data_IF_041940149170
#
_entry.id   IF_041940149170
#
_cell.length_a   1.000
_cell.length_b   1.000
_cell.length_c   1.000
_cell.angle_alpha   90.00
_cell.angle_beta   90.00
_cell.angle_gamma   90.00
#
_symmetry.space_group_name_H-M   'P 1'
#
loop_
_entity.id
_entity.type
_entity.pdbx_description
1 polymer ?
#
# COMPACT_ATOMS: atom_id res chain seq x y z
N UNK A 1 7.51 19.67 -30.19
CA UNK A 1 6.82 18.84 -28.75
C UNK A 1 7.67 17.70 -28.19
N UNK A 2 8.22 17.40 -27.53
CA UNK A 2 8.58 16.62 -27.20
C UNK A 2 7.55 14.90 -26.82
N UNK A 3 6.82 14.04 -27.95
CA UNK A 3 5.88 13.08 -27.24
C UNK A 3 5.88 12.59 -26.06
N UNK A 4 5.63 13.01 -24.88
CA UNK A 4 5.83 12.06 -23.69
C UNK A 4 4.99 10.83 -23.70
N UNK A 5 5.34 9.35 -23.64
CA UNK A 5 4.18 8.03 -23.26
C UNK A 5 3.44 8.53 -22.40
N UNK A 6 2.27 8.27 -22.36
CA UNK A 6 1.47 8.31 -21.21
C UNK A 6 1.19 7.10 -20.45
N UNK A 7 1.68 5.90 -21.28
CA UNK A 7 2.21 4.46 -20.11
C UNK A 7 3.52 4.46 -19.62
N UNK A 8 3.58 3.93 -18.88
CA UNK A 8 5.13 3.69 -18.04
C UNK A 8 4.48 2.06 -17.14
N UNK A 9 5.65 1.18 -17.51
CA UNK A 9 5.68 0.55 -16.40
C UNK A 9 6.74 0.24 -15.47
N UNK A 10 6.14 -0.33 -14.24
CA UNK A 10 7.48 -0.53 -13.49
C UNK A 10 7.70 -1.47 -12.23
N UNK A 11 8.71 -1.77 -12.44
CA UNK A 11 8.66 -3.23 -11.09
C UNK A 11 8.69 -2.76 -9.58
N UNK A 12 8.13 -3.62 -8.85
CA UNK A 12 7.76 -3.35 -7.73
C UNK A 12 7.99 -4.69 -6.92
N UNK A 13 8.93 -4.26 -5.52
CA UNK A 13 8.75 -5.14 -4.48
C UNK A 13 8.39 -4.54 -3.18
N UNK A 14 7.95 -5.26 -2.19
CA UNK A 14 7.87 -5.16 -1.25
C UNK A 14 8.12 -5.81 0.14
N UNK A 15 9.21 -5.30 0.93
CA UNK A 15 9.87 -5.72 1.93
C UNK A 15 9.41 -5.18 3.37
N UNK A 16 9.46 -6.25 4.39
CA UNK A 16 9.32 -5.78 5.67
C UNK A 16 9.84 -4.86 6.11
N UNK A 17 9.56 -3.64 6.78
CA UNK A 17 10.11 -2.53 7.10
C UNK A 17 10.72 -2.65 8.50
N UNK A 18 11.97 -2.39 8.87
CA UNK A 18 13.06 -2.20 9.79
C UNK A 18 12.27 -1.67 11.08
N UNK A 19 11.76 -1.01 11.24
CA UNK A 19 10.58 -0.40 12.57
C UNK A 19 10.46 -1.09 13.36
N UNK A 20 9.57 -2.74 12.75
CA UNK A 20 9.13 -3.47 13.14
C UNK A 20 9.97 -4.13 14.23
N UNK A 21 10.79 -4.52 14.45
CA UNK A 21 11.66 -4.68 15.61
C UNK A 21 11.98 -3.64 16.48
N UNK A 22 12.08 -2.41 16.11
CA UNK A 22 12.35 -1.13 16.71
C UNK A 22 11.02 -1.02 18.06
N UNK A 23 9.61 -1.20 17.38
CA UNK A 23 8.92 -0.42 17.29
C UNK A 23 7.40 -1.07 17.36
N UNK A 24 7.25 -2.05 17.15
CA UNK A 24 6.49 -3.77 17.80
C UNK A 24 6.43 -4.29 18.12
N UNK A 25 5.19 -3.91 19.05
CA UNK A 25 5.02 -5.24 20.40
C UNK A 25 6.37 -4.54 21.88
N UNK A 26 7.15 -3.78 21.45
CA UNK A 26 8.30 -3.12 22.37
C UNK A 26 7.63 -2.99 23.63
N UNK A 27 6.59 -1.70 23.53
CA UNK A 27 5.95 -1.18 24.58
C UNK A 27 4.78 -1.18 24.77
N UNK A 28 4.33 -2.70 25.86
CA UNK A 28 2.93 -3.41 26.22
C UNK A 28 2.24 -2.23 26.52
N UNK A 29 1.36 -2.10 25.70
CA UNK A 29 -0.17 -1.24 25.59
C UNK A 29 0.02 0.06 24.68
N UNK A 30 1.18 0.07 24.24
CA UNK A 30 1.60 1.44 23.34
C UNK A 30 2.19 1.81 22.06
N UNK A 31 2.69 -0.12 21.75
CA UNK A 31 3.01 -0.84 20.31
C UNK A 31 2.50 -2.20 20.07
N UNK A 32 2.15 -2.55 19.19
CA UNK A 32 1.17 -3.87 18.82
C UNK A 32 2.31 -4.66 18.08
N UNK A 33 1.84 -5.60 18.29
CA UNK A 33 2.79 -7.04 17.26
C UNK A 33 2.35 -7.14 15.37
N UNK A 34 3.32 -6.65 15.06
CA UNK A 34 2.82 -6.53 13.35
C UNK A 34 3.45 -7.85 13.28
N UNK A 35 2.69 -7.92 11.98
CA UNK A 35 3.10 -9.45 11.14
C UNK A 35 3.99 -9.54 10.15
N UNK A 36 4.66 -8.20 10.23
CA UNK A 36 6.17 -8.08 9.24
C UNK A 36 6.93 -8.46 9.86
N UNK A 37 7.75 -9.49 9.23
CA UNK A 37 9.49 -9.29 9.38
C UNK A 37 10.28 -8.47 8.69
N UNK A 38 10.96 -7.47 9.54
CA UNK A 38 12.16 -7.24 8.73
C UNK A 38 12.85 -7.85 7.84
N UNK A 39 13.27 -6.64 6.87
CA UNK A 39 14.22 -7.42 5.22
C UNK A 39 13.30 -8.53 4.88
N UNK A 40 12.12 -9.06 5.03
CA UNK A 40 11.60 -10.01 4.25
C UNK A 40 10.64 -9.63 3.24
N UNK A 41 10.61 -10.43 2.08
CA UNK A 41 9.85 -10.22 0.88
C UNK A 41 8.89 -10.27 1.02
N UNK A 42 7.67 -10.04 1.08
CA UNK A 42 6.43 -9.84 0.78
C UNK A 42 5.57 -10.01 -0.44
N UNK A 43 6.38 -9.39 -1.56
CA UNK A 43 6.02 -8.93 -2.81
C UNK A 43 7.56 -8.86 -3.56
N UNK A 44 7.38 -9.65 -5.03
CA UNK A 44 8.40 -9.49 -6.04
C UNK A 44 8.02 -9.38 -7.14
N UNK A 45 7.99 -8.45 -7.84
CA UNK A 45 6.87 -8.60 -9.38
C UNK A 45 7.90 -9.35 -10.13
N UNK A 46 8.77 -9.48 -9.77
CA UNK A 46 9.80 -10.13 -10.78
C UNK A 46 9.64 -11.78 -10.45
N UNK A 47 9.03 -12.39 -9.42
CA UNK A 47 7.88 -13.34 -8.99
C UNK A 47 6.94 -13.43 -9.47
N UNK A 48 5.98 -12.77 -9.88
CA UNK A 48 4.91 -12.30 -10.25
C UNK A 48 4.58 -12.41 -11.60
N UNK A 49 5.93 -12.46 -12.64
CA UNK A 49 6.06 -11.66 -14.15
C UNK A 49 4.79 -11.92 -14.87
N UNK A 50 3.67 -13.24 -14.65
CA UNK A 50 2.78 -13.30 -15.70
C UNK A 50 1.89 -12.31 -15.34
N UNK A 51 1.34 -12.61 -14.64
CA UNK A 51 0.07 -11.07 -14.11
C UNK A 51 0.33 -10.05 -13.93
N UNK A 52 1.94 -9.81 -13.40
CA UNK A 52 2.62 -8.02 -13.16
C UNK A 52 2.32 -7.68 -14.35
N UNK A 53 2.72 -8.38 -15.77
CA UNK A 53 2.84 -8.07 -16.73
C UNK A 53 1.65 -8.14 -17.91
N UNK A 54 0.78 -8.89 -17.84
CA UNK A 54 -0.16 -9.14 -18.75
C UNK A 54 -1.57 -8.28 -17.67
N UNK A 55 -1.37 -8.21 -16.73
CA UNK A 55 -2.67 -7.61 -15.88
C UNK A 55 -4.11 -8.77 -15.40
N UNK A 56 -3.51 -9.99 -16.05
CA UNK A 56 -4.70 -11.46 -15.96
C UNK A 56 -4.23 -12.33 -15.10
N UNK A 57 -5.35 -12.40 -14.34
CA UNK A 57 -6.49 -12.18 -14.39
C UNK A 57 -7.55 -10.75 -14.41
N UNK A 58 -6.54 -10.05 -13.54
CA UNK A 58 -7.20 -9.13 -12.96
C UNK A 58 -8.17 -7.67 -13.98
N UNK A 59 -7.77 -7.81 -15.38
CA UNK A 59 -8.20 -7.10 -15.58
C UNK A 59 -9.91 -7.26 -16.30
N UNK A 60 -10.53 -8.56 -15.97
CA UNK A 60 -11.23 -9.01 -16.01
C UNK A 60 -12.55 -8.35 -14.56
N UNK A 61 -11.98 -8.22 -14.15
CA UNK A 61 -12.73 -7.74 -12.94
C UNK A 61 -13.64 -6.35 -13.05
N UNK A 62 -14.72 -6.00 -12.21
CA UNK A 62 -15.02 -4.60 -12.55
C UNK A 62 -14.70 -3.64 -12.28
N UNK A 63 -14.20 -3.50 -11.34
CA UNK A 63 -12.77 -2.51 -11.23
C UNK A 63 -12.19 -2.15 -12.22
N UNK A 64 -11.47 -3.17 -12.62
CA UNK A 64 -10.82 -2.47 -14.20
C UNK A 64 -11.41 -2.19 -14.86
N UNK A 65 -12.66 -2.29 -15.18
CA UNK A 65 -13.79 -2.19 -16.33
C UNK A 65 -14.48 -1.01 -16.28
N UNK A 66 -14.75 -0.58 -14.97
CA UNK A 66 -15.97 0.35 -14.98
C UNK A 66 -15.26 1.61 -14.05
N UNK A 67 -15.22 3.08 -15.11
CA UNK A 67 -14.27 4.13 -14.69
C UNK A 67 -15.14 4.54 -13.21
N UNK A 68 -14.06 5.11 -12.65
CA UNK A 68 -14.48 5.57 -11.00
C UNK A 68 -14.77 4.46 -10.23
N UNK A 69 -14.53 3.24 -10.38
CA UNK A 69 -13.98 2.33 -9.27
C UNK A 69 -12.79 2.49 -8.80
N UNK A 70 -12.20 1.96 -8.03
CA UNK A 70 -10.84 1.83 -7.41
C UNK A 70 -9.95 2.81 -7.89
N UNK A 71 -10.09 4.22 -7.93
CA UNK A 71 -9.03 4.60 -8.43
C UNK A 71 -8.23 5.55 -7.12
N UNK A 72 -7.30 5.69 -7.22
CA UNK A 72 -6.56 7.01 -6.30
C UNK A 72 -6.52 8.05 -7.10
N UNK A 73 -7.15 9.35 -6.19
CA UNK A 73 -7.85 10.38 -6.59
C UNK A 73 -8.89 10.78 -7.11
N UNK A 74 -9.78 11.60 -7.46
CA UNK A 74 -10.89 11.72 -8.38
C UNK A 74 -11.08 12.63 -9.41
N UNK A 75 -11.77 12.20 -10.09
CA UNK A 75 -12.05 12.97 -11.40
C UNK A 75 -12.52 14.59 -10.89
N UNK A 76 -13.62 14.72 -10.18
CA UNK A 76 -14.26 15.85 -9.45
C UNK A 76 -13.40 16.64 -9.15
N UNK A 77 -12.68 16.13 -8.33
CA UNK A 77 -11.44 17.29 -7.09
C UNK A 77 -10.42 17.37 -8.14
N UNK A 78 -10.55 16.76 -9.85
CA UNK A 78 -9.09 17.46 -10.54
C UNK A 78 -7.51 16.64 -10.11
N UNK A 79 -7.76 15.81 -8.87
CA UNK A 79 -6.22 14.64 -8.46
C UNK A 79 -6.40 13.96 -9.15
N UNK A 80 -7.01 13.33 -10.15
CA UNK A 80 -7.03 11.59 -10.38
C UNK A 80 -5.27 11.07 -10.87
N UNK A 81 -5.30 10.08 -10.27
CA UNK A 81 -3.55 9.83 -10.26
C UNK A 81 -3.63 8.20 -11.39
N UNK A 82 -4.53 7.52 -11.11
CA UNK A 82 -4.82 6.23 -11.84
C UNK A 82 -5.54 5.26 -10.79
N UNK A 83 -5.93 4.31 -12.27
CA UNK A 83 -6.87 2.75 -11.40
C UNK A 83 -5.75 2.13 -10.68
N UNK A 84 -6.64 1.64 -9.26
CA UNK A 84 -5.77 0.23 -8.63
C UNK A 84 -6.06 -0.82 -9.94
N UNK A 85 -6.95 -0.77 -10.36
CA UNK A 85 -7.55 -2.35 -11.12
C UNK A 85 -7.00 -2.22 -12.32
N UNK A 86 -6.21 -3.16 -13.09
CA UNK A 86 -6.06 -4.17 -12.67
C UNK A 86 -4.50 -3.93 -12.10
N UNK A 87 -4.26 -4.22 -10.77
CA UNK A 87 -2.91 -4.57 -10.51
C UNK A 87 -1.59 -4.99 -10.88
N UNK A 88 -1.43 -4.37 -11.82
CA UNK A 88 -0.23 -4.69 -13.05
C UNK A 88 0.93 -3.14 -12.63
N UNK A 89 1.98 -4.22 -13.26
CA UNK A 89 2.96 -2.62 -13.45
C UNK A 89 2.72 -1.73 -14.63
N UNK A 90 1.82 -1.62 -14.93
CA UNK A 90 1.35 -0.99 -16.63
C UNK A 90 0.51 0.21 -15.78
N UNK A 91 0.76 1.86 -15.68
CA UNK A 91 0.10 2.59 -15.26
C UNK A 91 -0.20 3.51 -16.60
N UNK A 92 -1.41 3.98 -16.94
CA UNK A 92 -1.41 5.41 -17.68
C UNK A 92 -1.53 7.05 -16.88
N UNK A 93 -0.34 6.84 -16.60
CA UNK A 93 0.55 8.48 -16.17
C UNK A 93 1.64 8.85 -16.46
N UNK A 94 1.53 10.15 -17.06
CA UNK A 94 2.37 10.96 -17.77
C UNK A 94 3.87 10.89 -16.79
N UNK A 95 3.15 11.50 -15.46
CA UNK A 95 3.73 12.02 -14.24
C UNK A 95 4.55 10.74 -13.58
N UNK A 96 6.21 10.09 -13.76
CA UNK A 96 6.37 9.41 -13.18
C UNK A 96 6.54 8.96 -11.63
N UNK A 97 6.43 10.12 -10.66
CA UNK A 97 6.03 9.81 -9.49
C UNK A 97 5.09 9.46 -9.03
N UNK A 98 4.22 9.95 -9.64
CA UNK A 98 2.37 9.33 -9.55
C UNK A 98 2.13 7.87 -10.05
N UNK A 99 2.74 7.41 -11.17
CA UNK A 99 3.22 6.34 -11.49
C UNK A 99 3.29 5.10 -10.77
N UNK A 100 4.87 5.54 -9.89
CA UNK A 100 5.34 4.97 -8.66
C UNK A 100 4.38 4.53 -7.62
N UNK A 101 3.55 5.71 -7.25
CA UNK A 101 2.74 5.89 -6.29
C UNK A 101 1.49 4.78 -6.34
N UNK A 102 1.08 4.73 -7.43
CA UNK A 102 -0.10 4.40 -7.80
C UNK A 102 0.45 2.56 -7.64
N UNK A 103 1.54 2.41 -8.29
CA UNK A 103 2.26 0.81 -8.24
C UNK A 103 2.34 0.46 -7.11
N UNK A 104 2.96 1.35 -6.25
CA UNK A 104 3.17 1.16 -4.97
C UNK A 104 1.56 0.98 -3.71
N UNK A 105 0.40 1.67 -3.84
CA UNK A 105 -1.06 1.04 -3.97
C UNK A 105 -1.43 0.05 -4.10
N UNK A 106 -0.89 -0.24 -5.19
CA UNK A 106 -1.38 -1.79 -5.73
C UNK A 106 -0.32 -2.93 -5.24
N UNK A 107 0.52 -2.98 -4.77
CA UNK A 107 1.00 -3.84 -4.24
C UNK A 107 0.45 -3.86 -2.76
N UNK A 108 0.41 -2.87 -2.35
CA UNK A 108 0.24 -2.55 -0.81
C UNK A 108 -1.49 -3.29 -0.64
N UNK A 109 -2.44 -3.20 -1.55
CA UNK A 109 -3.54 -3.74 -1.82
C UNK A 109 -3.64 -5.27 -1.97
N UNK A 110 -2.89 -5.60 -2.44
CA UNK A 110 -1.95 -7.31 -3.01
C UNK A 110 -1.42 -8.04 -1.40
N UNK A 111 -0.81 -7.45 -0.87
CA UNK A 111 -0.19 -7.86 0.21
C UNK A 111 -1.08 -8.11 1.36
N UNK A 112 -2.28 -6.78 1.42
CA UNK A 112 -2.85 -6.82 2.96
C UNK A 112 -4.34 -8.06 2.40
N UNK A 113 -4.14 -7.86 1.29
CA UNK A 113 -5.76 -8.86 0.89
C UNK A 113 -5.21 -10.43 0.87
N UNK A 114 -6.05 -11.39 1.21
CA UNK A 114 -5.83 -13.09 1.14
C UNK A 114 -6.64 -13.64 -0.55
N UNK A 115 -5.39 -14.41 -0.94
CA UNK A 115 -6.24 -14.96 -2.25
C UNK A 115 -6.14 -14.41 -3.15
N UNK A 116 -5.49 -13.41 -3.53
CA UNK A 116 -5.37 -12.65 -4.93
C UNK A 116 -4.42 -13.35 -5.77
N UNK A 117 -5.01 -13.31 -7.13
CA UNK A 117 -4.41 -14.30 -8.14
C UNK A 117 -2.72 -13.86 -8.23
N UNK A 118 -2.16 -13.45 -7.54
CA UNK A 118 -0.86 -13.21 -7.59
C UNK A 118 0.42 -14.22 -6.51
N UNK A 119 1.57 -13.83 -7.02
CA UNK A 119 2.93 -14.99 -5.95
C UNK A 119 3.45 -13.76 -5.03
N UNK A 120 2.73 -13.90 -4.27
CA UNK A 120 2.98 -12.86 -2.95
C UNK A 120 2.73 -13.68 -1.55
N UNK A 121 3.19 -13.02 0.02
CA UNK A 121 3.13 -13.39 0.99
C UNK A 121 1.87 -12.20 1.98
N UNK A 122 1.14 -12.90 2.30
CA UNK A 122 0.46 -11.67 2.67
C UNK A 122 0.71 -11.45 3.92
N UNK A 123 0.31 -10.21 4.20
CA UNK A 123 0.80 -8.84 5.37
C UNK A 123 -0.09 -8.90 5.96
N UNK A 124 -1.37 -10.29 6.35
CA UNK A 124 -2.66 -10.06 7.21
C UNK A 124 -1.99 -10.24 8.74
N UNK A 125 -2.73 -9.73 9.60
CA UNK A 125 -2.92 -9.71 11.58
C UNK A 125 -4.22 -10.98 11.53
N UNK A 126 -4.10 -11.88 12.07
CA UNK A 126 -5.37 -12.65 12.87
C UNK A 126 -5.76 -11.58 14.18
N UNK A 127 -7.11 -11.23 13.61
CA UNK A 127 -7.85 -10.54 14.58
C UNK A 127 -7.88 -11.79 15.94
N UNK A 128 -7.65 -11.27 17.18
CA UNK A 128 -8.08 -11.57 18.42
C UNK A 128 -8.10 -11.25 19.60
N UNK A 129 -8.84 -11.09 20.70
CA UNK A 129 -9.19 -10.50 21.62
C UNK A 129 -7.76 -9.91 22.24
N UNK A 130 -8.25 -8.42 22.38
CA UNK A 130 -7.03 -7.50 22.40
C UNK A 130 -6.23 -6.88 21.48
N UNK A 131 -6.46 -7.63 20.45
CA UNK A 131 -5.38 -7.40 18.99
C UNK A 131 -6.87 -6.95 17.58
N UNK A 132 -6.49 -5.88 17.42
CA UNK A 132 -7.30 -5.43 15.96
C UNK A 132 -6.19 -5.00 15.19
N UNK A 133 -5.81 -5.76 13.96
CA UNK A 133 -5.73 -5.17 12.83
C UNK A 133 -6.26 -4.81 12.00
N UNK A 134 -5.28 -3.69 11.32
CA UNK A 134 -6.00 -2.81 9.95
C UNK A 134 -6.89 -3.85 8.70
N UNK A 135 -7.32 -3.19 8.36
CA UNK A 135 -8.31 -3.57 7.87
C UNK A 135 -7.29 -3.39 6.15
N UNK A 136 -7.33 -4.37 5.02
CA UNK A 136 -6.70 -4.48 3.83
C UNK A 136 -6.81 -2.78 3.74
N UNK A 137 -5.23 -2.75 2.89
CA UNK A 137 -5.47 -1.22 2.09
C UNK A 137 -6.13 -0.73 1.47
N UNK A 138 -6.90 0.19 1.51
CA UNK A 138 -7.54 1.00 0.56
C UNK A 138 -7.42 2.45 0.32
N UNK A 139 -7.53 2.80 -1.27
CA UNK A 139 -7.65 4.01 -1.07
C UNK A 139 -8.80 5.46 -1.03
N UNK A 140 -8.35 6.61 -1.27
CA UNK A 140 -9.96 7.38 -0.91
C UNK A 140 -10.09 7.35 0.59
N UNK A 141 -9.82 6.29 1.45
CA UNK A 141 -9.74 6.63 2.66
C UNK A 141 -9.54 7.48 3.89
N UNK A 142 -9.19 8.53 3.54
CA UNK A 142 -8.28 9.46 4.51
C UNK A 142 -7.31 8.89 5.23
N UNK A 143 -7.08 9.19 6.30
CA UNK A 143 -5.80 8.93 6.95
C UNK A 143 -6.47 7.48 8.00
N UNK A 144 -7.30 7.60 8.11
CA UNK A 144 -7.74 5.96 8.93
C UNK A 144 -7.61 4.74 7.84
N UNK A 145 -6.78 4.29 7.31
CA UNK A 145 -7.07 2.84 6.50
C UNK A 145 -5.24 2.80 6.74
N UNK A 146 -4.48 3.62 6.00
CA UNK A 146 -2.83 3.85 5.82
C UNK A 146 -2.55 4.86 5.99
N UNK A 147 -1.11 5.50 5.68
CA UNK A 147 -0.58 6.52 5.29
C UNK A 147 1.01 6.35 4.18
N UNK A 148 0.93 6.83 3.62
CA UNK A 148 2.30 6.75 2.61
C UNK A 148 3.79 8.07 3.18
N UNK A 149 4.93 7.42 3.70
CA UNK A 149 6.06 8.41 3.51
C UNK A 149 7.18 8.00 2.25
N UNK A 150 7.19 8.89 1.80
CA UNK A 150 8.20 9.37 0.59
C UNK A 150 9.96 9.10 1.55
N UNK A 151 10.37 8.46 0.61
CA UNK A 151 11.73 7.85 1.41
C UNK A 151 12.67 8.56 -0.31
N UNK A 152 12.29 8.35 -0.97
CA UNK A 152 13.27 8.79 -2.76
C UNK A 152 12.47 8.84 -4.08
N UNK A 153 12.76 10.30 -4.28
CA UNK A 153 14.24 10.76 -4.34
C UNK A 153 14.58 11.49 -3.26
N UNK A 154 13.48 12.19 -2.50
CA UNK A 154 14.00 13.01 -1.25
C UNK A 154 13.30 12.73 0.32
N UNK A 155 13.62 12.59 1.25
CA UNK A 155 12.95 11.70 2.18
C UNK A 155 11.95 12.60 3.09
N UNK A 156 10.59 12.35 2.66
CA UNK A 156 9.77 13.46 4.03
C UNK A 156 10.00 13.12 5.45
N UNK A 157 9.64 13.93 6.07
CA UNK A 157 9.57 14.06 7.33
C UNK A 157 8.09 14.02 7.60
N UNK A 158 7.00 14.08 6.77
CA UNK A 158 5.78 13.73 7.58
C UNK A 158 5.02 12.56 6.34
N UNK A 159 3.96 12.37 6.92
CA UNK A 159 3.57 10.69 6.33
C UNK A 159 2.10 11.46 5.68
N UNK A 160 1.57 11.21 4.39
CA UNK A 160 0.22 11.60 3.68
C UNK A 160 -0.36 10.49 3.03
N UNK A 161 -1.43 10.60 2.56
CA UNK A 161 -2.15 9.66 1.74
C UNK A 161 -2.34 10.60 0.33
N UNK A 162 -2.28 8.91 -0.74
CA UNK A 162 -2.07 9.79 -1.96
C UNK A 162 -3.58 9.94 -2.43
N UNK A 163 -3.85 11.00 -3.57
CA UNK A 163 -3.03 12.22 -3.72
C UNK A 163 -2.44 13.09 -2.58
N UNK A 164 -0.95 13.25 -2.81
CA UNK A 164 -0.21 13.89 -1.94
C UNK A 164 0.50 15.32 -2.75
N UNK A 165 -0.04 15.91 -3.86
CA UNK A 165 0.23 16.90 -4.03
C UNK A 165 1.80 16.61 -5.58
N UNK A 166 2.23 17.33 -5.70
CA UNK A 166 3.36 17.34 -6.53
C UNK A 166 4.58 17.30 -6.07
N UNK A 167 5.36 15.95 -6.48
CA UNK A 167 6.66 16.00 -6.28
C UNK A 167 7.64 15.42 -7.55
N UNK A 168 9.14 15.77 -7.38
CA UNK A 168 9.95 15.54 -8.48
C UNK A 168 10.23 14.34 -8.36
N UNK A 169 9.98 13.72 -9.44
CA UNK A 169 10.48 12.23 -10.20
C UNK A 169 12.02 11.90 -9.74
N UNK A 170 12.39 10.63 -9.25
CA UNK A 170 13.80 10.63 -9.67
C UNK A 170 14.18 10.94 -10.46
N UNK A 171 15.73 10.93 -11.25
CA UNK A 171 16.14 10.69 -12.73
C UNK A 171 16.36 9.72 -12.68
N UNK A 172 16.83 8.68 -12.00
CA UNK A 172 16.42 7.16 -12.61
C UNK A 172 15.35 6.53 -12.61
N UNK A 173 14.00 7.24 -12.29
CA UNK A 173 12.71 6.83 -12.32
C UNK A 173 12.18 5.71 -11.11
N UNK A 174 13.29 5.42 -10.46
CA UNK A 174 12.99 4.69 -9.06
C UNK A 174 12.70 5.93 -8.04
N UNK A 175 11.06 5.19 -7.50
CA UNK A 175 10.69 5.78 -6.13
C UNK A 175 10.51 4.50 -4.59
N UNK A 176 10.62 5.05 -3.84
CA UNK A 176 10.66 4.25 -2.58
C UNK A 176 9.68 5.21 -1.37
N UNK A 177 8.53 4.52 -0.72
CA UNK A 177 7.83 4.73 -0.18
C UNK A 177 7.88 3.33 1.42
N UNK A 178 7.35 4.20 2.39
CA UNK A 178 7.19 3.45 3.47
C UNK A 178 5.67 3.71 4.00
N UNK A 179 5.29 2.22 3.89
CA UNK A 179 3.72 2.15 4.79
C UNK A 179 3.23 1.74 5.54
N UNK A 180 2.64 2.61 5.78
CA UNK A 180 2.44 2.75 7.32
C UNK A 180 0.31 2.36 7.93
N UNK A 181 -0.02 1.68 8.80
CA UNK A 181 -1.17 1.07 8.69
C UNK A 181 -1.49 1.08 10.61
N UNK A 182 -2.36 1.44 10.40
CA UNK A 182 -2.78 1.62 12.34
C UNK A 182 -3.16 0.56 13.33
N UNK A 183 -2.33 -0.45 13.38
CA UNK A 183 -2.95 -1.30 14.66
C UNK A 183 -3.45 -0.88 15.72
N UNK A 184 -4.13 -1.38 16.34
CA UNK A 184 -5.19 -1.62 17.73
C UNK A 184 -5.19 -2.54 18.25
N UNK A 185 -4.48 -2.03 19.50
CA UNK A 185 -4.41 -3.89 20.48
C UNK A 185 -4.32 -2.96 22.08
N UNK A 186 -4.77 -3.89 23.05
CA UNK A 186 -4.36 -3.16 24.65
C UNK A 186 -3.54 -4.66 25.08
N UNK A 187 -2.94 -4.00 26.51
CA UNK A 187 -1.95 -4.60 27.06
C UNK A 187 -3.19 -5.75 27.88
N UNK A 188 -3.11 -6.96 27.81
CA UNK A 188 -3.49 -7.75 28.43
C UNK A 188 -3.48 -7.46 29.92
N UNK A 189 -5.08 -7.39 30.47
CA UNK A 189 -4.75 -7.13 32.04
C UNK A 189 -5.56 -8.50 33.12
N UNK A 190 -5.72 -9.16 31.92
CA UNK A 190 -6.84 -10.18 32.63
C UNK A 190 -7.10 -11.70 31.71
N UNK A 191 -7.14 -13.01 32.11
CA UNK A 191 -7.64 -13.88 31.53
C UNK A 191 -8.92 -14.32 30.41
N UNK A 192 -9.87 -12.60 30.34
CA UNK A 192 -10.93 -12.72 29.35
C UNK A 192 -11.23 -11.49 28.87
N UNK A 193 -11.41 -10.65 28.07
CA UNK A 193 -11.05 -9.34 27.17
C UNK A 193 -12.62 -9.19 27.70
N UNK A 194 -13.20 -7.86 28.41
CA UNK A 194 -14.57 -7.70 29.12
C UNK A 194 -15.21 -6.54 28.32
N UNK A 195 -14.23 -5.52 27.88
CA UNK A 195 -14.47 -4.73 26.83
C UNK A 195 -13.48 -3.57 27.15
N UNK A 196 -13.76 -2.28 26.50
CA UNK A 196 -12.88 -1.02 26.13
C UNK A 196 -14.30 0.09 25.95
N UNK A 197 -13.51 1.14 26.73
CA UNK A 197 -13.87 2.55 26.34
C UNK A 197 -13.18 3.29 25.47
N UNK A 198 -13.67 4.19 24.75
CA UNK A 198 -12.78 5.02 24.09
C UNK A 198 -13.56 6.25 24.19
N UNK A 199 -12.92 7.67 24.67
CA UNK A 199 -13.41 9.02 24.72
C UNK A 199 -12.87 9.56 23.68
#
# INVERSE_FOLDING_TARGET
GKRRSAIRFKYADALGHPATQLIGGMVPGFSCDSPVTPAMPYFLSTLDSIVWRTGLPESLYPEAQVPGKREIGTQADKNMWGSVYPRSGFVMQTDDDRAAAVVAQRVADIITRTGEPHVYREVKGVKRDGYWPPEAVEENTGTRNHKWQRLTPSVSRSCAVFPDGEHQAAENGNAAFSLWQPYSCCKKRGQRFLGSTNF
#
